data_IF_467174311045
#
_entry.id   IF_467174311045
#
_cell.length_a   1.000
_cell.length_b   1.000
_cell.length_c   1.000
_cell.angle_alpha   90.00
_cell.angle_beta   90.00
_cell.angle_gamma   90.00
#
_symmetry.space_group_name_H-M   'P 1'
#
loop_
_entity.id
_entity.type
_entity.pdbx_description
1 polymer ?
#
# COMPACT_ATOMS: atom_id res chain seq x y z
N UNK A 1 -24.12 -5.31 12.90
CA UNK A 1 -22.77 -5.48 13.28
C UNK A 1 -21.95 -5.90 11.98
N UNK A 2 -22.62 -5.97 11.04
CA UNK A 2 -22.04 -6.24 9.65
C UNK A 2 -21.13 -5.05 8.95
N UNK A 3 -21.69 -3.73 8.96
CA UNK A 3 -20.72 -2.31 7.98
C UNK A 3 -19.02 -2.12 8.75
N UNK A 4 -18.91 -1.92 10.04
CA UNK A 4 -18.01 -2.07 11.12
C UNK A 4 -16.47 -2.59 10.52
N UNK A 5 -16.74 -4.30 10.60
CA UNK A 5 -16.01 -5.14 10.39
C UNK A 5 -15.39 -4.57 8.50
N UNK A 6 -16.27 -4.76 7.85
CA UNK A 6 -15.99 -4.42 6.14
C UNK A 6 -15.44 -3.45 6.31
N UNK A 7 -15.75 -2.44 7.09
CA UNK A 7 -14.43 -0.59 6.59
C UNK A 7 -13.35 -1.04 7.61
N UNK A 8 -12.88 -1.25 8.33
CA UNK A 8 -11.83 -2.11 9.60
C UNK A 8 -10.83 -2.72 7.99
N UNK A 9 -11.54 -4.29 8.02
CA UNK A 9 -10.79 -4.68 6.57
C UNK A 9 -10.27 -3.95 6.01
N UNK A 10 -11.25 -2.90 5.19
CA UNK A 10 -10.59 -1.81 4.01
C UNK A 10 -9.23 -1.42 4.19
N UNK A 11 -9.69 -0.38 5.35
CA UNK A 11 -8.26 0.06 5.87
C UNK A 11 -7.22 -0.71 6.28
N UNK A 12 -6.84 -1.85 6.77
CA UNK A 12 -6.32 -2.87 7.08
C UNK A 12 -5.29 -2.91 5.98
N UNK A 13 -6.41 -2.91 4.54
CA UNK A 13 -5.79 -3.27 2.73
C UNK A 13 -5.25 -2.60 2.97
N UNK A 14 -5.61 -0.91 2.78
CA UNK A 14 -5.42 0.35 2.24
C UNK A 14 -3.82 0.42 2.99
N UNK A 15 -3.87 0.27 4.33
CA UNK A 15 -2.31 0.57 4.94
C UNK A 15 -1.52 -0.33 4.70
N UNK A 16 -1.90 -1.81 4.33
CA UNK A 16 -0.96 -2.24 3.63
C UNK A 16 -1.20 -2.35 2.27
N UNK A 17 -1.40 -2.21 1.12
CA UNK A 17 -1.34 -1.77 0.19
C UNK A 17 -0.28 -0.33 -0.23
N UNK A 18 -0.44 0.96 0.57
CA UNK A 18 0.41 1.76 0.68
C UNK A 18 1.91 1.62 1.28
N UNK A 19 1.69 0.46 2.12
CA UNK A 19 3.62 0.13 2.44
C UNK A 19 3.76 -0.53 0.93
N UNK A 20 3.13 -1.40 0.72
CA UNK A 20 3.67 -2.57 -0.64
C UNK A 20 4.35 -1.60 -1.93
N UNK A 21 3.58 -0.43 -2.25
CA UNK A 21 3.84 0.02 -3.65
C UNK A 21 4.75 1.41 -2.77
N UNK A 22 5.16 1.33 -1.57
CA UNK A 22 6.66 2.36 -1.29
C UNK A 22 7.72 1.09 -1.82
N UNK A 23 7.37 0.02 -1.36
CA UNK A 23 8.69 -0.80 -1.27
C UNK A 23 9.45 -0.71 -3.01
N UNK A 24 10.92 -0.45 -2.88
CA UNK A 24 11.61 -0.87 -4.18
C UNK A 24 12.07 -2.53 -3.96
N UNK A 25 11.30 -2.79 -4.69
CA UNK A 25 11.59 -4.74 -4.87
C UNK A 25 12.26 -4.51 -5.70
N UNK A 26 13.28 -3.85 -6.57
CA UNK A 26 14.37 -4.03 -7.45
C UNK A 26 15.63 -3.94 -6.53
N UNK A 27 15.73 -3.46 -5.36
CA UNK A 27 16.68 -3.25 -4.55
C UNK A 27 16.70 -4.39 -3.31
N UNK A 28 15.81 -5.44 -3.30
CA UNK A 28 15.91 -6.52 -2.58
C UNK A 28 16.58 -7.53 -2.23
N UNK A 29 17.61 -7.71 -3.49
CA UNK A 29 18.64 -8.82 -4.23
C UNK A 29 18.23 -9.73 -3.89
N UNK A 30 16.98 -10.26 -4.35
CA UNK A 30 16.65 -11.80 -3.63
C UNK A 30 15.63 -12.47 -4.93
N UNK A 31 15.76 -13.84 -4.86
CA UNK A 31 15.21 -14.84 -5.97
C UNK A 31 13.80 -15.34 -5.12
N UNK A 32 13.46 -14.56 -4.41
CA UNK A 32 12.21 -14.65 -4.54
C UNK A 32 11.22 -14.10 -4.79
N UNK A 33 9.82 -14.70 -4.77
CA UNK A 33 8.50 -13.75 -5.05
C UNK A 33 8.61 -12.57 -3.80
N UNK A 34 8.03 -11.77 -4.92
CA UNK A 34 7.99 -10.42 -4.16
C UNK A 34 6.60 -10.46 -3.26
N UNK A 35 5.62 -11.20 -3.64
CA UNK A 35 4.28 -11.07 -2.93
C UNK A 35 4.31 -12.34 -1.50
N UNK A 36 5.19 -13.24 -2.06
CA UNK A 36 5.49 -14.27 -0.99
C UNK A 36 6.18 -13.55 0.42
N UNK A 37 7.53 -13.05 -0.26
CA UNK A 37 8.28 -11.92 0.96
C UNK A 37 7.35 -11.09 1.63
N UNK A 38 6.07 -10.36 0.77
CA UNK A 38 5.55 -9.36 1.68
C UNK A 38 4.45 -10.82 2.68
N UNK A 39 3.96 -11.35 2.07
CA UNK A 39 2.94 -12.39 2.91
C UNK A 39 4.07 -12.66 4.49
N UNK A 40 5.00 -13.48 4.10
CA UNK A 40 5.97 -13.77 5.44
C UNK A 40 5.93 -12.84 6.03
N UNK A 41 6.35 -11.49 5.58
CA UNK A 41 7.14 -10.33 6.57
C UNK A 41 5.99 -9.69 7.23
N UNK A 42 4.61 -9.66 6.48
CA UNK A 42 3.45 -9.11 7.18
C UNK A 42 3.02 -10.11 8.75
N UNK A 43 3.25 -11.28 8.15
CA UNK A 43 2.80 -12.51 9.22
C UNK A 43 3.73 -12.49 10.09
N UNK A 44 5.07 -12.33 10.05
CA UNK A 44 6.06 -12.22 11.48
C UNK A 44 6.36 -11.13 11.98
N UNK A 45 6.10 -9.78 11.37
CA UNK A 45 5.65 -8.52 11.93
C UNK A 45 4.40 -8.05 13.03
N UNK A 46 3.33 -9.21 12.98
CA UNK A 46 1.51 -9.50 13.44
C UNK A 46 2.18 -9.87 14.48
N UNK A 47 3.19 -10.40 14.81
CA UNK A 47 3.81 -11.14 16.38
C UNK A 47 4.18 -9.71 17.51
N UNK A 48 3.76 -8.05 17.01
CA UNK A 48 4.72 -7.42 17.66
C UNK A 48 3.46 -7.30 18.76
N UNK A 49 3.77 -6.35 19.70
CA UNK A 49 2.92 -6.48 20.84
C UNK A 49 2.02 -5.29 20.35
N UNK A 50 1.97 -3.94 19.81
CA UNK A 50 0.76 -3.19 19.22
C UNK A 50 1.24 -2.94 17.63
N UNK A 51 0.27 -2.22 17.10
CA UNK A 51 0.62 -1.66 15.73
C UNK A 51 1.12 -0.78 15.35
N UNK A 52 1.90 0.02 16.24
CA UNK A 52 3.10 0.73 16.00
C UNK A 52 4.96 0.30 16.02
N UNK A 53 4.86 -0.82 16.52
CA UNK A 53 6.17 -2.41 16.74
C UNK A 53 6.00 -2.47 15.38
N UNK A 54 4.25 -3.02 14.99
CA UNK A 54 4.55 -4.14 13.65
C UNK A 54 4.27 -3.11 12.75
N UNK A 55 4.17 -1.37 12.54
CA UNK A 55 4.53 -0.80 11.32
C UNK A 55 5.89 -0.51 11.21
N UNK A 56 6.46 -0.28 12.27
CA UNK A 56 8.03 -0.17 12.78
C UNK A 56 8.51 -1.59 12.05
N UNK A 57 8.55 -2.53 12.43
CA UNK A 57 8.81 -3.91 12.10
C UNK A 57 8.75 -3.78 10.71
N UNK A 58 7.62 -3.60 9.43
CA UNK A 58 7.16 -3.85 8.21
C UNK A 58 8.40 -2.69 7.97
N UNK A 59 8.58 -1.90 8.00
CA UNK A 59 9.83 -0.54 7.92
C UNK A 59 11.44 -1.54 7.34
N UNK A 60 11.26 -2.12 9.21
CA UNK A 60 12.77 -2.57 8.66
C UNK A 60 13.34 -3.53 7.90
N UNK A 61 11.88 -4.36 7.99
CA UNK A 61 11.63 -5.36 6.62
C UNK A 61 12.05 -4.86 5.50
N UNK A 62 11.47 -3.51 5.05
CA UNK A 62 11.62 -3.45 3.43
C UNK A 62 11.99 -2.44 2.86
N UNK A 63 13.29 -1.80 4.33
CA UNK A 63 14.22 -1.09 4.18
C UNK A 63 13.72 0.63 3.87
N UNK A 64 12.09 0.97 4.48
CA UNK A 64 12.02 1.75 4.36
C UNK A 64 12.34 2.70 5.70
N UNK A 65 12.76 4.15 5.66
CA UNK A 65 13.11 4.71 6.55
C UNK A 65 12.11 5.58 7.57
N UNK A 66 10.98 5.47 6.95
CA UNK A 66 10.05 5.52 8.25
C UNK A 66 8.77 4.93 7.22
N UNK A 67 7.81 5.34 7.72
CA UNK A 67 6.25 4.67 7.72
C UNK A 67 5.72 5.95 7.28
N UNK A 68 5.17 5.53 5.31
CA UNK A 68 4.72 7.06 4.88
C UNK A 68 4.14 7.12 5.64
N UNK A 69 2.99 8.70 5.11
CA UNK A 69 2.85 9.80 6.36
C UNK A 69 1.14 9.53 5.83
N UNK A 70 0.29 9.13 4.71
CA UNK A 70 -0.68 8.28 4.07
C UNK A 70 -0.74 6.88 4.80
N UNK A 71 -0.02 6.16 5.36
CA UNK A 71 -0.28 4.88 6.18
C UNK A 71 -0.24 5.18 7.50
N UNK A 72 0.91 6.15 8.08
CA UNK A 72 -0.13 6.57 9.54
C UNK A 72 -1.08 7.46 9.84
N UNK A 73 -1.69 8.06 8.73
CA UNK A 73 -3.32 8.35 9.16
C UNK A 73 -3.83 7.17 9.02
N UNK A 74 -4.27 6.13 8.37
CA UNK A 74 -4.78 4.86 8.29
C UNK A 74 -4.36 4.33 9.21
N UNK A 75 -2.78 3.98 9.55
CA UNK A 75 -2.93 3.42 11.31
C UNK A 75 -3.36 4.13 12.60
N UNK A 76 -3.48 5.23 12.40
CA UNK A 76 -3.78 5.75 13.79
C UNK A 76 -5.66 5.43 13.59
N UNK A 77 -6.39 5.63 12.92
CA UNK A 77 -7.49 5.57 12.44
C UNK A 77 -8.01 3.81 13.21
N UNK A 78 -7.43 2.85 12.39
CA UNK A 78 -7.64 1.26 12.59
C UNK A 78 -6.46 0.99 13.96
N UNK A 79 -5.77 1.66 15.08
CA UNK A 79 -5.34 1.46 16.03
C UNK A 79 -6.21 0.64 17.42
N UNK A 80 -7.37 1.40 17.39
CA UNK A 80 -8.54 0.92 18.36
C UNK A 80 -8.44 -0.73 18.59
N UNK A 81 -8.42 -1.15 17.29
CA UNK A 81 -8.50 -2.88 16.46
C UNK A 81 -7.36 -3.41 16.53
N UNK A 82 -6.15 -2.91 17.35
CA UNK A 82 -5.12 -3.41 16.94
C UNK A 82 -4.93 -5.00 17.39
N UNK A 83 -5.90 -5.30 18.48
CA UNK A 83 -5.69 -7.12 18.89
C UNK A 83 -6.02 -7.55 18.25
N UNK A 84 -7.57 -7.71 17.14
CA UNK A 84 -7.79 -7.96 16.47
C UNK A 84 -7.04 -8.65 15.02
N UNK A 85 -6.41 -7.16 14.71
CA UNK A 85 -5.43 -7.00 13.57
C UNK A 85 -4.74 -7.50 13.53
N UNK A 86 -3.90 -7.61 14.44
CA UNK A 86 -2.73 -8.36 15.16
C UNK A 86 -2.77 -9.73 14.96
N UNK A 87 -3.80 -10.45 15.43
CA UNK A 87 -4.43 -11.78 15.91
C UNK A 87 -4.65 -12.15 14.24
N UNK A 88 -5.75 -11.45 13.52
CA UNK A 88 -6.02 -12.06 12.24
C UNK A 88 -5.00 -11.90 11.74
N UNK A 89 -3.93 -10.65 11.47
CA UNK A 89 -2.62 -11.12 10.29
C UNK A 89 -1.46 -11.99 10.75
N UNK A 90 -1.58 -12.46 12.13
CA UNK A 90 -1.22 -13.68 12.74
C UNK A 90 -1.28 -15.02 12.03
N UNK A 91 -2.65 -15.56 11.84
CA UNK A 91 -2.92 -16.92 11.05
C UNK A 91 -3.65 -16.44 9.84
N UNK A 92 -4.36 -15.18 9.78
CA UNK A 92 -4.94 -15.49 8.36
C UNK A 92 -4.57 -14.24 7.58
N UNK A 93 -3.14 -13.76 7.22
CA UNK A 93 -2.78 -12.81 6.53
C UNK A 93 -2.92 -12.72 5.10
N UNK A 94 -2.70 -14.49 4.63
CA UNK A 94 -2.86 -13.90 2.90
C UNK A 94 -3.64 -13.07 2.52
N UNK A 95 -5.39 -13.85 2.54
CA UNK A 95 -6.05 -12.75 1.97
C UNK A 95 -6.04 -11.18 1.91
N UNK A 96 -5.67 -10.98 3.10
CA UNK A 96 -5.44 -9.39 3.68
C UNK A 96 -3.88 -9.28 2.69
N UNK A 97 -2.96 -9.49 2.58
CA UNK A 97 -1.67 -9.04 1.14
C UNK A 97 -2.30 -9.14 0.08
N UNK A 98 -3.07 -10.21 -0.08
CA UNK A 98 -3.27 -10.38 -1.58
C UNK A 98 -4.59 -9.54 -2.13
N UNK A 99 -5.24 -8.64 -1.09
CA UNK A 99 -6.02 -8.03 -1.81
C UNK A 99 -4.99 -6.68 -1.80
N UNK A 100 -4.12 -6.26 -0.35
CA UNK A 100 -3.22 -5.01 -0.72
C UNK A 100 -2.40 -5.00 -1.65
N UNK A 101 -2.00 -6.27 -2.44
CA UNK A 101 -1.10 -6.01 -3.63
C UNK A 101 -2.13 -6.14 -4.91
N UNK A 102 -3.36 -6.28 -4.67
CA UNK A 102 -4.00 -5.87 -5.95
C UNK A 102 -4.55 -4.88 -5.89
N UNK A 103 -4.81 -4.11 -4.90
CA UNK A 103 -5.14 -2.74 -4.56
C UNK A 103 -4.12 -1.81 -4.92
N UNK A 104 -2.61 -2.06 -4.95
CA UNK A 104 -1.58 -1.27 -5.01
C UNK A 104 -1.20 -1.32 -6.21
N UNK A 105 -1.72 -2.12 -6.97
CA UNK A 105 -1.01 -2.37 -8.40
C UNK A 105 -2.76 -1.48 -8.86
N UNK A 106 -3.61 -1.50 -8.88
CA UNK A 106 -4.56 -1.29 -9.09
C UNK A 106 -3.83 0.68 -9.47
N UNK A 107 -3.89 1.55 -8.18
CA UNK A 107 -3.67 2.62 -7.53
C UNK A 107 -2.08 2.76 -8.80
N UNK A 108 -0.80 2.17 -8.89
CA UNK A 108 -0.22 2.03 -10.07
C UNK A 108 -0.92 2.85 -11.20
N UNK A 109 -1.81 1.44 -11.88
CA UNK A 109 -2.28 1.49 -12.74
C UNK A 109 -3.02 3.03 -13.07
N UNK A 110 -4.10 3.12 -12.04
CA UNK A 110 -4.97 4.78 -12.10
C UNK A 110 -3.49 5.63 -12.37
N UNK A 111 -2.62 5.97 -11.77
CA UNK A 111 -1.56 7.06 -11.83
C UNK A 111 -0.89 7.33 -12.92
N UNK A 112 -0.89 5.98 -13.56
CA UNK A 112 -0.25 6.03 -14.61
C UNK A 112 -1.04 6.61 -16.20
N UNK A 113 -1.98 6.07 -16.17
CA UNK A 113 -3.61 6.94 -16.98
C UNK A 113 -3.71 8.04 -16.70
N UNK A 114 -3.52 8.55 -15.43
CA UNK A 114 -3.73 10.16 -15.29
C UNK A 114 -2.90 10.67 -15.68
N UNK A 115 -1.30 10.28 -15.44
CA UNK A 115 -0.23 11.02 -16.20
C UNK A 115 -0.50 11.24 -17.96
N UNK A 116 -0.86 9.98 -18.20
CA UNK A 116 -0.85 10.09 -19.89
C UNK A 116 -2.23 10.55 -20.01
N UNK A 117 -3.33 11.08 -20.29
CA UNK A 117 -4.63 11.73 -19.76
C UNK A 117 -4.01 13.39 -19.83
N UNK A 118 -2.85 14.23 -18.55
CA UNK A 118 -2.39 14.97 -18.58
C UNK A 118 -1.88 15.49 -19.68
N UNK A 119 -0.65 14.42 -20.03
CA UNK A 119 0.36 14.39 -20.88
C UNK A 119 -0.55 14.92 -22.49
N UNK A 120 -1.79 13.96 -22.79
CA UNK A 120 -2.07 14.32 -24.05
C UNK A 120 -2.94 15.89 -24.25
N UNK A 121 -3.87 16.05 -22.56
CA UNK A 121 -4.29 16.96 -22.65
C UNK A 121 -3.33 18.63 -23.28
N UNK A 122 -1.82 18.35 -22.38
CA UNK A 122 -1.09 19.29 -22.72
C UNK A 122 -0.64 19.64 -23.82
N UNK A 123 -0.45 18.05 -24.83
CA UNK A 123 0.16 18.20 -26.04
C UNK A 123 -1.03 18.95 -26.91
N UNK A 124 -2.23 18.74 -26.60
CA UNK A 124 -3.19 19.20 -27.27
C UNK A 124 -3.74 20.50 -27.23
N UNK A 125 -3.48 21.30 -26.21
CA UNK A 125 -3.72 22.42 -26.02
C UNK A 125 -2.27 22.96 -26.64
N UNK A 126 -1.11 22.78 -26.86
CA UNK A 126 0.32 23.41 -27.38
C UNK A 126 -0.22 23.28 -29.16
N UNK A 127 -0.87 22.32 -29.50
CA UNK A 127 -0.78 21.94 -31.10
C UNK A 127 -2.18 23.45 -31.35
N UNK A 128 -3.48 23.21 -30.65
CA UNK A 128 -3.82 24.78 -30.91
C UNK A 128 -3.57 26.20 -30.98
N UNK A 129 -2.79 26.27 -30.08
CA UNK A 129 -1.47 27.56 -29.74
C UNK A 129 -0.88 27.73 -30.81
N UNK A 130 -0.49 26.91 -31.54
CA UNK A 130 0.31 27.34 -32.41
C UNK A 130 -0.38 27.56 -34.03
N UNK A 131 -1.49 26.65 -33.89
CA UNK A 131 -2.41 26.89 -35.06
C UNK A 131 -3.53 28.53 -35.29
N UNK A 132 -3.23 28.83 -33.90
CA UNK A 132 -3.67 30.21 -34.02
C UNK A 132 -2.69 31.22 -33.88
N UNK A 133 -1.38 31.33 -33.96
CA UNK A 133 -0.35 32.39 -34.15
C UNK A 133 0.24 32.10 -35.72
N UNK A 134 -0.65 31.50 -36.49
CA UNK A 134 -0.07 31.21 -37.89
C UNK A 134 -1.37 32.31 -38.64
#
# INVERSE_FOLDING_TARGET
MSADYNELEQKLVDFLAILYSRINWGKMHTSKNAHDIFNHRVRAAARRENLYAFASKLCNYFGLQSLPEEAQVVLDEIRPHQYWILNTLSTEHIPFCVRAIMKAKQIKSERLQEKKKIENVENSLFNKLEVQND
#
